data_IF_788335624720
#
_entry.id   IF_788335624720
#
_cell.length_a   1.000
_cell.length_b   1.000
_cell.length_c   1.000
_cell.angle_alpha   90.00
_cell.angle_beta   90.00
_cell.angle_gamma   90.00
#
_symmetry.space_group_name_H-M   'P 1'
#
loop_
_entity.id
_entity.type
_entity.pdbx_description
1 polymer ?
#
# COMPACT_ATOMS: atom_id res chain seq x y z
N UNK A 1 -28.96 -3.31 6.10
CA UNK A 1 -28.23 -2.73 5.40
C UNK A 1 -27.79 -1.35 5.41
N UNK A 2 -26.42 -1.71 6.62
CA UNK A 2 -25.59 -1.29 7.42
C UNK A 2 -24.98 -0.55 6.35
N UNK A 3 -25.05 0.70 6.06
CA UNK A 3 -24.05 1.70 5.60
C UNK A 3 -22.70 1.94 6.22
N UNK A 4 -21.55 1.22 5.43
CA UNK A 4 -20.09 1.65 5.31
C UNK A 4 -20.16 2.99 6.30
N UNK A 5 -19.72 3.27 7.71
CA UNK A 5 -20.32 4.33 8.56
C UNK A 5 -18.54 4.85 8.18
N UNK A 6 -18.78 5.77 7.48
CA UNK A 6 -17.84 7.12 6.73
C UNK A 6 -17.52 7.92 7.90
N UNK A 7 -16.68 7.60 8.68
CA UNK A 7 -15.29 7.77 9.72
C UNK A 7 -14.50 8.72 9.27
N UNK A 8 -14.31 9.93 8.75
CA UNK A 8 -13.06 10.37 8.36
C UNK A 8 -12.34 10.33 9.83
N UNK A 9 -11.19 9.91 9.56
CA UNK A 9 -10.25 10.09 10.73
C UNK A 9 -9.61 11.39 10.06
N UNK A 10 -8.60 11.85 11.05
CA UNK A 10 -7.62 13.05 11.05
C UNK A 10 -7.09 13.33 9.09
N UNK A 11 -7.47 14.21 8.77
CA UNK A 11 -6.01 14.08 6.98
C UNK A 11 -5.19 13.70 7.71
N UNK A 12 -4.49 12.76 6.88
CA UNK A 12 -3.09 12.30 7.24
C UNK A 12 -1.80 13.13 7.55
N UNK A 13 -1.82 14.22 7.08
CA UNK A 13 -0.94 15.36 7.13
C UNK A 13 -1.03 15.52 8.81
N UNK A 14 -2.12 15.82 9.08
CA UNK A 14 -2.46 15.97 10.59
C UNK A 14 -2.07 14.93 11.50
N UNK A 15 -1.85 13.87 11.00
CA UNK A 15 -1.67 12.35 11.90
C UNK A 15 -0.07 12.03 11.81
N UNK A 16 0.30 13.00 11.00
CA UNK A 16 1.78 12.55 10.47
C UNK A 16 2.74 13.24 11.82
N UNK A 17 2.04 14.59 11.39
CA UNK A 17 2.47 16.08 12.23
C UNK A 17 2.24 15.57 14.04
N UNK A 18 0.92 15.03 13.97
CA UNK A 18 0.58 14.85 15.65
C UNK A 18 1.57 13.67 16.09
N UNK A 19 2.00 13.17 15.10
CA UNK A 19 2.55 11.58 15.14
C UNK A 19 4.32 12.16 15.69
N UNK A 20 4.88 13.15 15.18
CA UNK A 20 6.03 14.15 14.84
C UNK A 20 6.88 12.90 13.95
N UNK A 21 6.50 12.26 12.53
CA UNK A 21 6.88 11.19 11.84
C UNK A 21 7.19 10.03 12.78
N UNK A 22 6.43 10.05 13.23
CA UNK A 22 6.77 7.87 13.83
C UNK A 22 5.11 7.62 14.48
N UNK A 23 4.84 6.24 14.39
CA UNK A 23 3.63 5.76 14.66
C UNK A 23 4.46 4.46 15.53
N UNK A 24 3.35 3.75 15.82
CA UNK A 24 4.20 2.57 16.43
C UNK A 24 3.06 1.81 17.29
N UNK A 25 2.57 0.84 17.18
CA UNK A 25 1.77 -0.36 17.23
C UNK A 25 2.10 -1.57 17.88
N UNK A 26 1.16 -2.50 18.54
CA UNK A 26 1.66 -3.70 19.37
C UNK A 26 0.42 -5.18 18.93
N UNK A 27 1.08 -6.20 19.67
CA UNK A 27 0.22 -7.18 19.26
C UNK A 27 -1.35 -6.70 19.24
N UNK A 28 -1.87 -5.92 20.33
CA UNK A 28 -3.42 -5.85 19.90
C UNK A 28 -3.61 -5.54 18.36
N UNK A 29 -2.83 -4.34 17.74
CA UNK A 29 -3.27 -3.93 16.63
C UNK A 29 -3.03 -5.29 15.39
N UNK A 30 -2.23 -6.02 15.34
CA UNK A 30 -2.05 -7.26 14.87
C UNK A 30 -3.35 -8.42 14.90
N UNK A 31 -3.93 -8.41 15.79
CA UNK A 31 -5.23 -9.05 15.96
C UNK A 31 -6.05 -8.48 15.11
N UNK A 32 -6.96 -6.70 15.91
CA UNK A 32 -7.50 -6.26 15.54
C UNK A 32 -7.17 -6.17 13.84
N UNK A 33 -6.12 -6.45 12.79
CA UNK A 33 -6.12 -5.98 11.85
C UNK A 33 -6.66 -7.38 11.11
N UNK A 34 -5.86 -8.51 11.78
CA UNK A 34 -6.74 -9.96 11.41
C UNK A 34 -7.78 -10.20 11.03
N UNK A 35 -8.81 -9.91 12.18
CA UNK A 35 -9.95 -9.57 11.88
C UNK A 35 -10.51 -8.75 10.64
N UNK A 36 -10.32 -7.41 10.91
CA UNK A 36 -10.84 -6.64 9.87
C UNK A 36 -10.54 -6.38 8.47
N UNK A 37 -9.20 -6.95 8.20
CA UNK A 37 -8.68 -6.88 6.74
C UNK A 37 -8.49 -8.63 6.02
N UNK A 38 -8.31 -9.51 7.29
CA UNK A 38 -7.60 -10.87 6.71
C UNK A 38 -9.37 -11.67 6.61
N UNK A 39 -9.87 -11.46 7.80
CA UNK A 39 -11.16 -12.76 7.56
C UNK A 39 -12.25 -11.84 6.71
N UNK A 40 -12.38 -10.71 6.65
CA UNK A 40 -13.36 -10.29 5.59
C UNK A 40 -13.06 -10.07 4.47
N UNK A 41 -11.80 -10.09 4.41
CA UNK A 41 -11.50 -10.20 2.96
C UNK A 41 -12.60 -11.02 1.95
N UNK A 42 -12.39 -11.34 0.65
CA UNK A 42 -13.13 -12.20 0.02
C UNK A 42 -12.75 -13.06 -0.43
N UNK A 43 -13.67 -14.35 0.26
CA UNK A 43 -13.03 -15.89 0.49
C UNK A 43 -12.56 -15.72 1.66
N UNK A 44 -12.44 -14.88 2.83
CA UNK A 44 -12.04 -14.48 4.28
C UNK A 44 -11.39 -16.03 4.80
N UNK A 45 -11.59 -16.49 5.73
CA UNK A 45 -11.09 -17.69 6.35
C UNK A 45 -11.13 -18.92 5.93
N UNK A 46 -12.15 -19.45 4.79
CA UNK A 46 -12.85 -20.45 3.85
C UNK A 46 -11.74 -20.29 2.71
N UNK A 47 -10.54 -19.69 2.20
CA UNK A 47 -9.49 -19.44 1.29
C UNK A 47 -8.40 -20.06 2.38
N UNK A 48 -7.67 -21.45 1.72
CA UNK A 48 -6.17 -21.67 2.80
C UNK A 48 -5.52 -20.63 2.82
N UNK A 49 -5.23 -20.13 1.52
CA UNK A 49 -3.70 -18.89 1.73
C UNK A 49 -4.38 -18.06 2.71
N UNK A 50 -5.75 -17.42 3.08
CA UNK A 50 -5.79 -16.45 3.75
C UNK A 50 -6.33 -16.92 5.82
N UNK A 51 -6.83 -18.52 5.62
CA UNK A 51 -6.82 -19.21 7.02
C UNK A 51 -4.87 -19.38 7.41
N UNK A 52 -4.15 -19.06 6.60
CA UNK A 52 -2.70 -19.42 7.10
C UNK A 52 -2.17 -18.45 7.44
N UNK A 53 -2.57 -17.46 6.48
CA UNK A 53 -2.18 -15.66 6.83
C UNK A 53 -2.94 -14.76 8.02
N UNK A 54 -4.33 -15.47 8.01
CA UNK A 54 -4.60 -14.84 9.42
C UNK A 54 -4.23 -15.57 10.53
N UNK A 55 -3.89 -16.49 11.00
CA UNK A 55 -2.63 -17.31 11.86
C UNK A 55 -1.55 -17.29 12.07
N UNK A 56 -1.05 -17.14 10.95
CA UNK A 56 0.33 -16.19 10.87
C UNK A 56 0.48 -14.64 11.76
N UNK A 57 -0.42 -14.07 10.81
CA UNK A 57 -0.29 -12.78 11.64
C UNK A 57 -1.24 -12.83 13.15
N UNK A 58 -2.02 -13.24 13.60
CA UNK A 58 -2.30 -13.57 15.19
C UNK A 58 -1.24 -13.80 16.18
N UNK A 59 -0.25 -14.23 15.39
CA UNK A 59 0.98 -14.84 15.99
C UNK A 59 2.35 -14.18 15.67
N UNK A 60 2.11 -12.63 14.80
CA UNK A 60 3.56 -12.25 13.82
C UNK A 60 4.26 -11.05 15.23
N UNK A 61 3.40 -10.79 15.93
CA UNK A 61 3.95 -9.86 17.16
C UNK A 61 3.86 -10.59 18.68
N UNK A 62 4.81 -11.11 19.69
CA UNK A 62 4.73 -11.80 20.21
C UNK A 62 4.63 -10.24 21.63
N UNK A 63 3.98 -10.36 22.65
CA UNK A 63 4.30 -10.01 24.14
C UNK A 63 5.19 -9.18 24.54
N UNK A 64 5.29 -7.90 24.12
CA UNK A 64 6.68 -6.96 24.62
C UNK A 64 7.26 -6.68 23.22
N UNK A 65 6.65 -7.02 22.39
CA UNK A 65 6.74 -6.46 20.88
C UNK A 65 6.57 -5.30 20.42
N UNK A 66 7.06 -4.63 19.52
CA UNK A 66 6.30 -3.53 18.97
C UNK A 66 6.90 -3.56 17.61
N UNK A 67 6.28 -2.45 16.66
CA UNK A 67 6.24 -2.24 15.29
C UNK A 67 6.47 -0.69 15.72
N UNK A 68 7.44 0.19 14.91
CA UNK A 68 7.78 1.24 14.59
C UNK A 68 7.65 1.76 13.03
N UNK A 69 7.01 2.68 12.80
CA UNK A 69 7.13 3.25 11.51
C UNK A 69 7.18 4.32 11.73
N UNK A 70 8.51 4.90 10.57
CA UNK A 70 8.74 6.27 10.88
C UNK A 70 8.89 6.81 9.68
N UNK A 71 8.63 8.59 9.30
CA UNK A 71 8.59 9.37 8.17
C UNK A 71 9.51 10.32 8.72
N UNK A 72 10.81 10.51 7.31
CA UNK A 72 11.09 11.52 6.93
C UNK A 72 11.10 12.38 5.75
N UNK A 73 10.58 13.87 5.45
CA UNK A 73 9.87 14.19 4.33
C UNK A 73 11.16 15.95 4.51
N UNK A 74 11.58 16.52 3.41
CA UNK A 74 12.22 17.79 2.95
C UNK A 74 12.21 17.90 1.82
N UNK A 75 12.34 19.29 1.97
CA UNK A 75 12.49 19.88 1.09
C UNK A 75 14.17 19.73 -0.31
N UNK A 76 13.70 19.43 -1.59
CA UNK A 76 15.35 19.09 -2.30
C UNK A 76 16.10 20.23 -2.04
N UNK A 77 17.39 19.59 -1.78
CA UNK A 77 18.08 20.82 -1.41
C UNK A 77 19.60 20.55 -2.80
N UNK A 78 19.65 20.89 -3.96
CA UNK A 78 20.43 20.58 -4.51
C UNK A 78 22.23 20.89 -3.94
N UNK A 79 22.13 21.37 -3.46
CA UNK A 79 23.64 21.68 -2.72
C UNK A 79 24.33 20.90 -1.96
N UNK A 80 23.15 20.00 -1.28
CA UNK A 80 23.43 18.47 -0.84
C UNK A 80 23.21 17.38 -1.59
N UNK A 81 23.04 18.09 -3.33
CA UNK A 81 23.31 17.03 -4.60
C UNK A 81 21.60 16.14 -4.55
N UNK A 82 20.97 16.87 -3.69
CA UNK A 82 19.38 16.52 -4.31
C UNK A 82 18.71 17.01 -5.10
N UNK A 83 18.62 16.17 -6.37
CA UNK A 83 17.65 16.51 -7.43
C UNK A 83 16.37 17.28 -7.08
N UNK A 84 15.99 18.41 -8.06
CA UNK A 84 14.69 18.81 -8.29
C UNK A 84 14.30 18.22 -8.90
N UNK A 85 12.95 18.07 -8.61
CA UNK A 85 12.10 16.74 -9.80
C UNK A 85 11.03 17.84 -10.00
N UNK A 86 10.93 17.62 -11.47
CA UNK A 86 9.97 18.49 -12.22
C UNK A 86 8.48 18.13 -11.57
N UNK A 87 8.20 16.82 -11.31
CA UNK A 87 6.84 16.50 -10.69
C UNK A 87 6.48 16.99 -9.13
N UNK A 88 7.99 17.76 -8.74
CA UNK A 88 7.44 18.67 -7.73
C UNK A 88 7.74 17.65 -6.54
N UNK A 89 8.33 16.22 -6.53
CA UNK A 89 8.12 15.01 -5.74
C UNK A 89 9.44 15.49 -4.50
N UNK A 90 8.81 15.88 -2.93
CA UNK A 90 9.87 15.95 -2.31
C UNK A 90 11.22 14.81 -2.03
N UNK A 91 12.24 15.47 -1.37
CA UNK A 91 13.23 14.29 -0.76
C UNK A 91 12.34 13.49 0.73
N UNK A 92 12.13 12.02 0.62
CA UNK A 92 12.07 11.41 1.64
C UNK A 92 12.08 9.71 1.62
N UNK A 93 12.29 9.32 3.35
CA UNK A 93 11.85 7.77 3.66
C UNK A 93 10.75 7.90 4.45
N UNK A 94 10.46 6.54 4.08
CA UNK A 94 8.92 5.92 5.11
C UNK A 94 9.81 4.78 5.26
N UNK A 95 9.85 4.00 7.02
CA UNK A 95 10.69 2.61 7.06
C UNK A 95 9.57 2.05 8.01
N UNK A 96 9.76 0.82 8.32
CA UNK A 96 8.93 -0.15 9.16
C UNK A 96 10.00 -0.47 9.92
N UNK A 97 9.75 -0.57 11.27
CA UNK A 97 11.09 -2.13 12.13
C UNK A 97 10.02 -2.94 12.73
N UNK A 98 10.54 -3.80 13.30
CA UNK A 98 9.76 -4.48 14.41
C UNK A 98 11.40 -4.76 15.42
N UNK A 99 10.77 -4.01 16.67
CA UNK A 99 11.60 -4.08 18.00
C UNK A 99 11.20 -5.17 19.30
N UNK A 100 12.30 -6.56 18.76
CA UNK A 100 11.74 -7.12 19.67
C UNK A 100 11.68 -6.81 21.16
N UNK A 101 11.56 -8.10 22.43
CA UNK A 101 11.47 -7.82 23.43
C UNK A 101 12.78 -7.67 24.20
N UNK A 102 13.58 -8.14 23.56
CA UNK A 102 15.25 -7.70 23.86
C UNK A 102 15.93 -6.47 23.54
N UNK A 103 15.05 -5.58 22.71
CA UNK A 103 15.81 -4.07 22.00
C UNK A 103 16.19 -4.44 20.73
N UNK A 104 16.13 -5.22 20.21
CA UNK A 104 16.76 -5.53 18.48
C UNK A 104 15.99 -4.98 17.88
N UNK A 105 16.02 -4.29 16.57
CA UNK A 105 15.83 -3.83 15.44
C UNK A 105 15.67 -4.52 14.39
N UNK A 106 14.85 -4.88 13.80
CA UNK A 106 15.17 -5.61 12.39
C UNK A 106 14.07 -4.64 11.68
N UNK A 107 14.96 -4.14 10.23
CA UNK A 107 13.63 -3.96 9.23
C UNK A 107 12.95 -4.33 8.79
N UNK A 108 11.94 -4.20 8.65
CA UNK A 108 10.73 -4.74 7.63
C UNK A 108 10.72 -4.63 5.93
N UNK A 109 10.46 -2.49 6.02
CA UNK A 109 10.61 -2.42 4.73
C UNK A 109 11.14 -0.59 4.96
N UNK A 110 11.13 -0.55 3.18
CA UNK A 110 11.67 0.67 3.09
C UNK A 110 11.18 1.46 2.15
N UNK A 111 11.04 2.38 1.72
CA UNK A 111 10.43 3.43 1.01
C UNK A 111 10.49 4.73 0.61
N UNK A 112 11.07 5.44 -0.29
CA UNK A 112 11.69 7.09 -0.50
C UNK A 112 11.42 6.94 -1.92
N UNK A 113 11.95 8.48 -2.49
CA UNK A 113 12.04 8.88 -3.55
C UNK A 113 12.55 7.89 -4.79
N UNK A 114 13.71 7.59 -4.28
CA UNK A 114 15.07 6.44 -5.45
C UNK A 114 14.38 5.29 -4.98
N UNK A 115 13.53 5.06 -4.85
CA UNK A 115 13.39 3.43 -4.55
C UNK A 115 12.91 3.05 -5.79
N UNK A 116 12.90 1.69 -6.82
CA UNK A 116 12.38 1.90 -7.75
C UNK A 116 10.82 1.14 -7.96
N UNK A 117 10.07 1.88 -8.88
CA UNK A 117 8.91 1.41 -9.06
C UNK A 117 8.66 -0.05 -8.87
N UNK A 118 7.44 -0.51 -8.67
CA UNK A 118 6.93 -1.66 -9.36
C UNK A 118 6.99 -2.05 -10.70
N UNK A 119 7.21 -3.12 -11.78
CA UNK A 119 7.18 -3.16 -13.18
C UNK A 119 5.84 -2.85 -13.57
N UNK A 120 5.62 -2.52 -15.06
CA UNK A 120 4.33 -2.27 -15.53
C UNK A 120 3.39 -3.62 -15.26
N UNK A 121 3.48 -4.74 -15.05
CA UNK A 121 2.64 -6.31 -14.88
C UNK A 121 1.92 -6.50 -13.54
N UNK A 122 2.88 -5.29 -12.62
CA UNK A 122 2.23 -5.56 -11.32
C UNK A 122 1.00 -4.49 -11.49
N UNK A 123 1.23 -3.44 -12.16
CA UNK A 123 -0.03 -2.56 -12.30
C UNK A 123 -0.85 -2.50 -13.23
N UNK A 124 -0.72 -3.64 -14.58
CA UNK A 124 -1.77 -4.49 -14.41
C UNK A 124 -2.36 -5.19 -13.84
N UNK A 125 -1.63 -6.08 -12.43
CA UNK A 125 -2.32 -7.35 -11.37
C UNK A 125 -2.95 -6.44 -10.60
N UNK A 126 -2.76 -4.95 -10.32
CA UNK A 126 -3.39 -4.39 -9.38
C UNK A 126 -4.79 -3.61 -10.07
N UNK A 127 -4.74 -3.04 -11.00
CA UNK A 127 -5.90 -2.36 -11.84
C UNK A 127 -6.94 -3.73 -12.24
N UNK A 128 -6.71 -4.87 -12.86
CA UNK A 128 -7.81 -6.20 -12.73
C UNK A 128 -7.89 -6.31 -11.21
N UNK A 129 -7.50 -6.54 -10.46
CA UNK A 129 -7.50 -6.79 -9.00
C UNK A 129 -8.82 -5.68 -8.67
N UNK A 130 -8.60 -4.36 -8.32
CA UNK A 130 -9.30 -3.46 -8.60
C UNK A 130 -10.86 -3.36 -9.06
N UNK A 131 -10.99 -3.73 -10.28
CA UNK A 131 -11.71 -3.73 -11.44
C UNK A 131 -12.89 -4.99 -10.81
N UNK A 132 -12.27 -6.14 -10.12
CA UNK A 132 -12.83 -7.38 -9.87
C UNK A 132 -13.73 -6.65 -8.40
N UNK A 133 -12.63 -5.78 -7.58
CA UNK A 133 -13.63 -5.87 -6.17
C UNK A 133 -14.22 -4.39 -6.40
N UNK A 134 -14.42 -3.49 -7.33
CA UNK A 134 -15.24 -2.64 -8.03
C UNK A 134 -16.34 -3.21 -8.96
N UNK A 135 -16.67 -4.33 -9.36
CA UNK A 135 -17.55 -4.83 -10.41
C UNK A 135 -17.98 -5.35 -9.13
N UNK A 136 -17.87 -6.50 -7.78
CA UNK A 136 -18.41 -6.70 -6.77
C UNK A 136 -19.15 -6.32 -5.97
N UNK A 137 -18.32 -5.05 -5.80
CA UNK A 137 -19.10 -3.82 -5.26
C UNK A 137 -20.39 -3.47 -5.75
N UNK A 138 -20.08 -3.19 -7.12
CA UNK A 138 -21.18 -2.48 -7.79
C UNK A 138 -22.51 -3.36 -8.72
N UNK A 139 -21.99 -4.96 -8.59
CA UNK A 139 -22.95 -5.85 -8.61
C UNK A 139 -23.09 -5.58 -10.39
N UNK A 140 -21.97 -5.67 -10.92
CA UNK A 140 -21.77 -5.31 -12.16
C UNK A 140 -20.62 -6.00 -12.50
N UNK A 141 -20.88 -6.61 -14.00
CA UNK A 141 -19.34 -7.33 -15.10
C UNK A 141 -18.65 -6.79 -14.93
N UNK A 142 -17.14 -7.58 -14.69
CA UNK A 142 -15.72 -6.63 -14.51
C UNK A 142 -15.83 -6.24 -15.87
N UNK A 143 -14.98 -5.06 -16.81
CA UNK A 143 -14.14 -5.18 -17.63
C UNK A 143 -13.36 -6.85 -18.81
N UNK A 144 -12.85 -6.12 -19.25
CA UNK A 144 -11.80 -7.46 -20.06
C UNK A 144 -10.57 -6.73 -19.19
N UNK A 145 -9.75 -8.46 -18.66
CA UNK A 145 -8.39 -7.59 -17.90
C UNK A 145 -7.67 -6.95 -18.72
N UNK A 146 -7.11 -6.07 -18.29
CA UNK A 146 -5.37 -5.89 -18.83
C UNK A 146 -4.47 -6.65 -18.53
N UNK A 147 -3.79 -7.04 -19.81
CA UNK A 147 -2.86 -8.38 -20.39
C UNK A 147 -1.64 -7.48 -19.38
N UNK A 148 -1.14 -9.11 -18.41
CA UNK A 148 -0.31 -9.00 -17.29
C UNK A 148 0.93 -9.46 -18.06
N UNK A 149 2.02 -9.12 -18.57
CA UNK A 149 3.16 -9.70 -18.71
C UNK A 149 3.39 -10.66 -17.44
N UNK A 150 3.60 -12.05 -17.87
CA UNK A 150 3.87 -12.87 -16.57
C UNK A 150 5.24 -13.59 -16.93
N UNK A 151 6.18 -12.86 -18.11
CA UNK A 151 7.36 -13.28 -17.99
C UNK A 151 8.30 -11.81 -17.14
N UNK A 152 7.71 -10.98 -16.98
CA UNK A 152 8.31 -9.57 -16.82
C UNK A 152 9.10 -10.15 -15.39
N UNK A 153 10.37 -9.65 -15.53
CA UNK A 153 11.49 -9.94 -14.37
C UNK A 153 11.08 -9.53 -12.92
N UNK A 154 11.37 -9.62 -11.86
CA UNK A 154 11.17 -9.96 -10.26
C UNK A 154 11.34 -8.28 -10.35
N UNK A 155 10.17 -8.38 -9.37
CA UNK A 155 10.44 -6.64 -8.08
C UNK A 155 11.74 -6.53 -7.67
N UNK A 156 12.22 -5.33 -7.59
CA UNK A 156 13.17 -4.82 -6.45
C UNK A 156 12.72 -5.88 -5.29
N UNK A 157 13.63 -6.55 -4.72
CA UNK A 157 13.03 -7.10 -3.20
C UNK A 157 13.82 -6.00 -2.16
N UNK A 158 14.94 -5.72 -2.56
CA UNK A 158 15.76 -4.54 -1.67
C UNK A 158 16.47 -3.31 -2.64
N UNK A 159 16.63 -2.67 -1.39
CA UNK A 159 17.51 -0.94 -1.91
C UNK A 159 18.38 -0.80 -0.97
N UNK A 160 19.31 -0.89 -0.79
CA UNK A 160 20.64 -0.48 0.17
C UNK A 160 20.39 -1.29 1.13
N UNK A 161 20.65 -2.70 0.47
CA UNK A 161 20.56 -3.67 1.44
C UNK A 161 19.62 -3.27 2.48
N UNK A 162 18.17 -2.92 2.03
CA UNK A 162 17.14 -2.98 3.19
C UNK A 162 15.34 -3.86 1.83
N UNK A 163 14.72 -4.20 2.74
CA UNK A 163 13.74 -4.95 1.65
C UNK A 163 12.53 -2.95 1.49
N UNK A 164 12.13 -3.21 0.00
CA UNK A 164 11.30 -2.52 -0.43
C UNK A 164 9.81 -2.66 -0.72
N UNK A 165 9.30 -1.58 -0.57
CA UNK A 165 8.04 -1.96 -0.80
C UNK A 165 7.15 -0.63 -2.05
N UNK A 166 6.02 -0.67 -2.21
CA UNK A 166 5.48 0.00 -2.94
C UNK A 166 6.04 1.91 -2.90
N UNK A 167 6.13 2.39 -4.04
CA UNK A 167 5.83 3.71 -3.54
C UNK A 167 4.73 4.71 -3.27
N UNK A 168 3.49 3.99 -3.31
CA UNK A 168 2.55 4.39 -2.68
C UNK A 168 2.29 4.65 -1.34
N UNK A 169 3.56 4.04 -0.54
CA UNK A 169 3.68 4.27 0.60
C UNK A 169 5.44 5.57 0.85
N UNK A 170 5.18 5.97 0.19
CA UNK A 170 6.44 7.04 0.26
C UNK A 170 5.95 7.89 0.66
N UNK A 171 6.98 9.22 1.29
CA UNK A 171 6.39 10.39 2.42
C UNK A 171 5.86 10.92 1.76
N UNK A 172 6.04 11.33 0.55
CA UNK A 172 5.40 12.71 -0.23
C UNK A 172 4.02 11.96 -0.64
N UNK A 173 3.95 10.70 -1.07
CA UNK A 173 2.71 10.14 -1.16
C UNK A 173 1.52 10.38 0.37
N UNK A 174 2.44 9.66 0.82
CA UNK A 174 1.45 9.82 2.48
C UNK A 174 1.32 11.46 2.70
N UNK A 175 1.91 12.42 2.62
CA UNK A 175 2.32 13.64 3.13
C UNK A 175 0.96 14.38 1.81
N UNK A 176 1.31 13.97 1.26
CA UNK A 176 0.21 15.03 -0.03
C UNK A 176 -0.94 14.60 -0.62
N UNK A 177 -0.88 13.23 -0.99
CA UNK A 177 -2.26 12.48 -1.87
C UNK A 177 -2.88 11.52 -0.43
N UNK A 178 -2.68 11.54 0.39
CA UNK A 178 -3.28 9.98 1.66
C UNK A 178 -4.83 10.25 1.47
N UNK A 179 -5.12 11.79 2.16
CA UNK A 179 -6.63 12.33 1.68
C UNK A 179 -7.25 12.04 0.22
N UNK A 180 -6.62 11.87 -0.80
CA UNK A 180 -7.27 11.89 -1.96
C UNK A 180 -6.98 10.12 -2.47
N UNK A 181 -6.44 9.48 -1.67
CA UNK A 181 -6.22 8.25 -2.69
C UNK A 181 -6.68 6.81 -1.60
N UNK A 182 -7.21 6.15 -1.91
CA UNK A 182 -7.60 4.74 -1.58
C UNK A 182 -6.11 3.95 -1.38
N UNK A 183 -6.22 3.31 -0.37
CA UNK A 183 -4.99 2.16 -0.03
C UNK A 183 -5.56 0.89 -0.77
N UNK A 184 -4.81 -0.20 -0.56
CA UNK A 184 -4.99 -1.19 -1.05
C UNK A 184 -3.66 -2.09 -0.99
N UNK A 185 -4.01 -3.66 -0.10
CA UNK A 185 -2.73 -4.19 0.57
C UNK A 185 -3.48 -5.62 -0.30
N UNK A 186 -2.68 -6.32 -1.08
CA UNK A 186 -2.64 -7.28 -1.69
C UNK A 186 -1.99 -8.58 -0.89
N UNK A 187 -3.63 -9.61 -0.38
CA UNK A 187 -2.97 -10.56 0.71
C UNK A 187 -2.85 -11.46 0.18
N UNK A 188 -2.48 -11.82 -1.15
CA UNK A 188 -1.92 -13.22 -2.12
C UNK A 188 -0.22 -13.17 -1.42
N UNK A 189 -0.05 -14.74 -1.71
CA UNK A 189 1.08 -14.75 -1.67
C UNK A 189 2.09 -13.57 -2.02
N UNK A 190 2.91 -13.35 -1.79
CA UNK A 190 4.13 -12.14 -2.47
C UNK A 190 4.35 -12.83 -3.86
N UNK A 191 5.10 -11.95 -4.60
CA UNK A 191 5.61 -11.98 -5.79
C UNK A 191 5.69 -12.95 -6.69
N UNK A 192 4.54 -13.21 -6.46
CA UNK A 192 3.81 -14.05 -7.58
C UNK A 192 2.90 -13.59 -8.23
N UNK A 193 2.95 -13.66 -9.78
CA UNK A 193 2.02 -12.86 -10.91
C UNK A 193 1.16 -13.69 -11.51
N UNK A 194 1.04 -15.55 -11.00
CA UNK A 194 0.38 -15.89 -11.11
C UNK A 194 -0.57 -16.68 -10.20
N UNK A 195 -0.45 -15.74 -9.13
CA UNK A 195 -1.24 -16.06 -7.78
C UNK A 195 -2.70 -15.03 -7.81
N UNK A 196 -3.83 -15.46 -7.94
CA UNK A 196 -4.72 -14.38 -8.57
C UNK A 196 -4.64 -13.53 -7.08
N UNK A 197 -4.32 -12.34 -7.29
CA UNK A 197 -4.79 -11.58 -6.47
C UNK A 197 -5.88 -11.04 -5.09
N UNK A 198 -5.48 -11.11 -4.10
CA UNK A 198 -6.83 -10.98 -2.92
C UNK A 198 -6.73 -9.41 -2.11
N UNK A 199 -7.18 -9.07 -2.88
CA UNK A 199 -6.93 -7.37 -2.32
C UNK A 199 -7.92 -7.40 -0.90
N UNK A 200 -7.40 -6.55 0.18
CA UNK A 200 -7.98 -5.71 1.23
C UNK A 200 -8.88 -5.38 0.91
N UNK A 201 -9.87 -4.54 1.60
CA UNK A 201 -10.73 -3.53 1.62
C UNK A 201 -10.19 -2.51 1.50
N UNK A 202 -10.96 -1.19 0.29
CA UNK A 202 -10.56 0.13 0.64
C UNK A 202 -10.11 0.75 2.16
N UNK A 203 -8.65 1.22 2.29
CA UNK A 203 -8.42 1.84 3.75
C UNK A 203 -7.90 2.74 3.27
N UNK A 204 -7.29 3.66 4.11
CA UNK A 204 -6.56 5.05 4.77
C UNK A 204 -5.01 4.47 4.66
N UNK A 205 -3.79 5.72 4.56
CA UNK A 205 -2.95 5.30 4.26
C UNK A 205 -1.84 4.96 5.44
N UNK A 206 -2.42 5.30 6.74
CA UNK A 206 -1.79 4.44 8.11
C UNK A 206 -2.55 3.32 8.14
N UNK A 207 -3.88 2.76 7.74
CA UNK A 207 -3.83 1.42 8.03
C UNK A 207 -3.04 0.35 6.74
N UNK A 208 -2.79 1.32 5.65
CA UNK A 208 -1.87 0.70 4.68
C UNK A 208 -0.77 -0.10 5.12
N UNK A 209 0.09 1.30 5.79
CA UNK A 209 0.86 0.99 6.52
C UNK A 209 1.47 -0.11 7.85
N UNK A 210 0.34 0.34 8.75
CA UNK A 210 0.37 -0.91 9.65
C UNK A 210 -0.01 -2.43 8.59
N UNK A 211 -0.97 -2.76 8.20
CA UNK A 211 -1.27 -3.63 7.13
C UNK A 211 0.06 -4.23 6.66
N UNK A 212 0.73 -3.42 6.14
CA UNK A 212 1.62 -4.00 4.94
C UNK A 212 3.25 -4.19 6.05
N UNK A 213 3.12 -3.68 6.90
CA UNK A 213 4.52 -4.19 7.75
C UNK A 213 4.00 -5.57 8.45
N UNK A 214 2.57 -6.00 9.12
CA UNK A 214 2.19 -6.92 9.45
C UNK A 214 2.31 -7.93 8.56
N UNK A 215 1.90 -7.66 7.48
CA UNK A 215 1.58 -8.82 5.97
C UNK A 215 3.44 -8.76 6.00
N UNK A 216 4.48 -8.03 6.23
CA UNK A 216 5.69 -8.11 5.79
C UNK A 216 6.14 -9.02 7.30
N UNK A 217 6.04 -8.89 8.44
CA UNK A 217 6.35 -10.35 9.38
C UNK A 217 5.63 -11.36 9.19
N UNK A 218 3.98 -11.84 8.61
CA UNK A 218 3.82 -12.61 8.48
C UNK A 218 4.31 -13.71 7.27
N UNK A 219 4.67 -12.89 6.35
CA UNK A 219 5.07 -13.66 5.03
C UNK A 219 6.87 -13.63 4.89
N UNK A 220 7.07 -12.68 5.86
CA UNK A 220 8.76 -12.17 5.84
C UNK A 220 9.47 -11.60 4.23
N UNK A 221 8.26 -10.80 3.58
CA UNK A 221 8.78 -10.09 3.00
C UNK A 221 7.46 -8.88 2.78
N UNK A 222 7.78 -7.77 1.99
CA UNK A 222 6.89 -6.56 1.88
C UNK A 222 5.42 -7.31 0.87
N UNK A 223 4.17 -6.81 1.05
CA UNK A 223 3.39 -6.90 -0.31
C UNK A 223 3.39 -6.01 -0.80
N UNK A 224 2.48 -6.36 -1.89
CA UNK A 224 2.22 -5.40 -2.90
C UNK A 224 0.96 -4.34 -2.81
N UNK A 225 1.72 -2.95 -2.57
CA UNK A 225 0.47 -1.59 -2.15
C UNK A 225 0.26 -0.77 -3.59
N UNK A 226 -0.94 -0.56 -3.69
CA UNK A 226 -1.04 0.31 -4.17
C UNK A 226 -2.38 1.64 -3.89
N UNK A 227 -2.17 2.68 -4.23
CA UNK A 227 -2.88 3.69 -4.22
C UNK A 227 -3.85 4.03 -5.38
N UNK A 228 -5.22 4.16 -5.27
CA UNK A 228 -5.95 4.76 -6.10
C UNK A 228 -6.42 5.82 -5.78
N UNK A 229 -6.36 7.54 -6.96
CA UNK A 229 -6.37 8.45 -6.96
C UNK A 229 -7.72 8.54 -8.28
N UNK A 230 -8.90 8.77 -7.88
CA UNK A 230 -10.27 8.92 -8.34
C UNK A 230 -10.42 10.45 -9.23
N UNK A 231 -11.14 10.78 -10.35
CA UNK A 231 -11.37 12.35 -10.63
C UNK A 231 -13.17 12.22 -10.13
N UNK A 232 -13.51 13.25 -9.90
CA UNK A 232 -15.18 13.01 -9.66
C UNK A 232 -15.96 12.60 -10.89
N UNK A 233 -15.32 12.26 -11.84
CA UNK A 233 -16.24 11.58 -12.73
C UNK A 233 -16.32 9.79 -12.53
N UNK A 234 -14.88 9.80 -12.37
CA UNK A 234 -14.44 8.22 -11.69
C UNK A 234 -14.88 7.59 -10.61
N UNK A 235 -14.97 8.12 -9.69
CA UNK A 235 -15.55 7.98 -8.36
C UNK A 235 -16.69 7.07 -8.34
N UNK A 236 -16.70 6.38 -7.75
CA UNK A 236 -17.89 5.25 -7.58
C UNK A 236 -18.20 4.32 -8.53
N UNK A 237 -17.09 4.32 -9.77
CA UNK A 237 -17.77 3.60 -11.41
C UNK A 237 -16.64 2.80 -11.47
N UNK A 238 -16.93 1.76 -12.32
CA UNK A 238 -16.04 1.06 -13.15
C UNK A 238 -14.97 1.55 -13.96
N UNK A 239 -13.63 1.84 -13.93
CA UNK A 239 -12.90 2.78 -14.58
C UNK A 239 -12.97 1.54 -15.90
N UNK A 240 -12.52 2.56 -17.22
CA UNK A 240 -12.26 2.36 -18.56
C UNK A 240 -10.67 1.66 -18.31
N UNK A 241 -10.08 2.53 -17.68
CA UNK A 241 -8.62 2.24 -17.43
C UNK A 241 -8.07 3.00 -16.78
N UNK A 242 -6.44 3.19 -16.69
CA UNK A 242 -5.43 3.20 -15.67
C UNK A 242 -4.14 3.87 -16.38
N UNK A 243 -3.60 4.97 -15.63
CA UNK A 243 -2.09 5.46 -15.85
C UNK A 243 -1.53 5.55 -14.43
N UNK A 244 -0.09 4.80 -14.47
CA UNK A 244 0.50 4.10 -13.77
C UNK A 244 1.65 5.49 -13.50
N UNK A 245 1.96 5.63 -11.95
CA UNK A 245 2.60 6.86 -11.16
C UNK A 245 3.23 6.33 -10.25
N UNK A 246 3.87 7.00 -10.09
CA UNK A 246 4.86 6.85 -8.50
C UNK A 246 4.59 7.86 -7.67
N UNK A 247 4.54 8.81 -8.52
CA UNK A 247 3.90 10.45 -6.95
C UNK A 247 2.75 10.53 -7.47
N UNK A 248 1.69 10.82 -6.71
CA UNK A 248 0.47 11.18 -7.04
C UNK A 248 -0.06 12.44 -7.57
N UNK A 249 0.82 13.77 -6.96
CA UNK A 249 0.39 14.68 -7.43
C UNK A 249 1.43 15.39 -8.53
N UNK A 250 1.99 14.19 -9.16
CA UNK A 250 2.72 14.98 -10.77
C UNK A 250 1.65 15.20 -11.47
N UNK A 251 1.75 16.57 -11.91
CA UNK A 251 0.80 17.35 -12.43
C UNK A 251 1.18 17.53 -14.32
N UNK A 252 2.37 16.82 -14.43
CA UNK A 252 2.78 16.52 -15.85
C UNK A 252 1.58 15.41 -16.40
N UNK A 253 1.08 14.29 -14.91
CA UNK A 253 0.74 13.35 -15.85
C UNK A 253 -0.76 13.37 -16.39
N UNK A 254 -1.15 13.29 -17.45
CA UNK A 254 -2.57 13.38 -18.24
C UNK A 254 -3.26 11.99 -17.95
N UNK A 255 -4.60 12.16 -17.41
CA UNK A 255 -5.58 10.98 -17.23
C UNK A 255 -6.75 11.46 -18.64
N UNK A 256 -7.18 10.33 -19.79
CA UNK A 256 -8.01 10.25 -20.53
C UNK A 256 -9.37 9.99 -19.50
N UNK A 257 -10.59 10.63 -20.29
CA UNK A 257 -11.95 10.63 -19.53
C UNK A 257 -11.90 8.74 -18.83
N UNK A 258 -12.26 8.42 -18.32
CA UNK A 258 -12.64 7.13 -17.18
C UNK A 258 -11.79 6.26 -16.47
N UNK A 259 -10.25 7.23 -16.80
CA UNK A 259 -9.07 6.51 -16.07
C UNK A 259 -8.77 7.11 -15.06
N UNK A 260 -8.23 5.92 -13.73
CA UNK A 260 -7.93 6.09 -12.71
C UNK A 260 -6.60 6.38 -12.77
N UNK A 261 -5.86 7.15 -11.41
CA UNK A 261 -4.48 6.84 -11.41
C UNK A 261 -4.36 6.12 -10.35
N UNK A 262 -3.41 5.15 -10.42
CA UNK A 262 -2.80 3.59 -9.79
C UNK A 262 -1.45 4.26 -9.51
N UNK A 263 -1.18 4.34 -8.31
CA UNK A 263 0.04 5.05 -7.55
C UNK A 263 0.78 3.53 -6.95
N UNK A 264 2.34 3.28 -7.72
CA UNK A 264 2.89 2.55 -7.11
C UNK A 264 4.33 2.43 -7.05
#
# INVERSE_FOLDING_TARGET
MDRMGFIPGPQAKEQIFNAQGHMFFSRQTALDFADEFIMNAPGGAGNPNLSILYQTMLACISEGEQVDIWFGLKNPDPAAGHEEFPSGELVGHSWALVRTADGKERHLWEVGRKTPAMGDAWAARAYNAYCEAMGRFLGRDVPAPATVDRSAGEVPKEFNGKPVISRALSPSNLYYASGRMWYFVDLSPPADLNEPPILSRPMRSFDALALSALMTLALGTPPVVFGVSNTMETLGKMPAGYVRTTYEADERIQRKDGEILLVM
#
